data_IF_797229910854
#
_entry.id   IF_797229910854
#
_cell.length_a   1.000
_cell.length_b   1.000
_cell.length_c   1.000
_cell.angle_alpha   90.00
_cell.angle_beta   90.00
_cell.angle_gamma   90.00
#
_symmetry.space_group_name_H-M   'P 1'
#
loop_
_entity.id
_entity.type
_entity.pdbx_description
1 polymer ?
#
# COMPACT_ATOMS: atom_id res chain seq x y z
N UNK A 1 -9.61 36.36 -1.53
CA UNK A 1 -9.25 35.61 -2.80
C UNK A 1 -10.64 34.93 -3.54
N UNK A 2 -10.06 35.30 -5.09
CA UNK A 2 -11.22 34.48 -5.89
C UNK A 2 -10.80 32.82 -5.60
N UNK A 3 -12.00 31.67 -5.79
CA UNK A 3 -11.31 30.51 -5.46
C UNK A 3 -10.60 30.28 -7.14
N UNK A 4 -9.57 29.14 -7.10
CA UNK A 4 -9.50 28.93 -8.72
C UNK A 4 -10.14 28.70 -9.29
N UNK A 5 -10.38 28.93 -10.21
CA UNK A 5 -11.30 28.33 -11.54
C UNK A 5 -10.65 27.60 -12.52
N UNK A 6 -11.12 26.59 -12.90
CA UNK A 6 -10.94 25.53 -13.79
C UNK A 6 -10.69 25.69 -14.75
N UNK A 7 -9.53 25.63 -15.65
CA UNK A 7 -9.28 25.53 -17.22
C UNK A 7 -10.44 25.70 -18.13
N UNK A 8 -10.85 24.21 -18.04
CA UNK A 8 -11.79 23.92 -18.43
C UNK A 8 -12.96 24.43 -18.66
N UNK A 9 -13.40 25.50 -17.62
CA UNK A 9 -14.49 26.27 -17.54
C UNK A 9 -14.29 27.72 -18.06
N UNK A 10 -13.01 27.99 -17.55
CA UNK A 10 -12.76 29.85 -18.83
C UNK A 10 -12.57 29.38 -20.08
N UNK A 11 -12.45 28.40 -20.87
CA UNK A 11 -12.53 27.82 -22.16
C UNK A 11 -13.68 27.09 -22.60
N UNK A 12 -14.73 26.97 -21.85
CA UNK A 12 -16.13 26.61 -22.33
C UNK A 12 -16.87 28.54 -21.94
N UNK A 13 -16.32 28.99 -21.42
CA UNK A 13 -16.84 30.43 -21.49
C UNK A 13 -16.02 31.44 -21.29
N UNK A 14 -16.11 31.88 -22.59
CA UNK A 14 -14.73 33.02 -23.46
C UNK A 14 -15.39 34.36 -22.69
N UNK A 15 -16.64 34.41 -22.65
CA UNK A 15 -17.07 35.96 -21.99
C UNK A 15 -16.37 36.18 -20.38
N UNK A 16 -16.83 34.50 -19.77
CA UNK A 16 -16.66 34.81 -18.44
C UNK A 16 -15.17 35.04 -17.98
N UNK A 17 -14.29 34.44 -18.73
CA UNK A 17 -12.66 34.46 -18.71
C UNK A 17 -12.41 35.32 -19.20
N UNK A 18 -13.00 36.70 -20.24
CA UNK A 18 -12.66 37.83 -19.81
C UNK A 18 -12.88 38.74 -18.63
N UNK A 19 -14.06 38.41 -18.24
CA UNK A 19 -14.68 39.10 -17.17
C UNK A 19 -13.98 38.48 -15.74
N UNK A 20 -13.11 37.38 -15.94
CA UNK A 20 -12.70 37.09 -14.59
C UNK A 20 -11.03 37.31 -14.91
N UNK A 21 -10.61 37.32 -15.92
CA UNK A 21 -9.18 38.46 -16.08
C UNK A 21 -9.15 40.07 -15.38
N UNK A 22 -10.75 40.49 -16.17
CA UNK A 22 -10.72 42.22 -15.76
C UNK A 22 -10.88 42.42 -14.38
N UNK A 23 -11.72 41.31 -13.02
CA UNK A 23 -11.84 41.44 -12.22
C UNK A 23 -10.35 40.96 -11.46
N UNK A 24 -10.10 39.65 -11.85
CA UNK A 24 -8.21 39.78 -10.75
C UNK A 24 -7.46 40.61 -11.34
N UNK A 25 -7.05 41.41 -12.50
CA UNK A 25 -6.30 41.82 -12.96
C UNK A 25 -6.66 43.70 -12.97
N UNK A 26 -7.84 44.36 -12.95
CA UNK A 26 -7.85 45.19 -13.07
C UNK A 26 -8.65 45.98 -12.05
N UNK A 27 -9.43 45.29 -11.21
CA UNK A 27 -10.47 45.47 -10.01
C UNK A 27 -10.28 45.25 -8.49
N UNK A 28 -9.91 43.73 -9.05
CA UNK A 28 -9.42 43.60 -7.09
C UNK A 28 -7.98 42.99 -7.15
N UNK A 29 -7.76 43.68 -5.66
CA UNK A 29 -5.94 42.74 -5.36
C UNK A 29 -6.45 41.34 -4.99
N UNK A 30 -5.32 40.69 -4.92
CA UNK A 30 -4.80 39.51 -4.71
C UNK A 30 -5.61 39.12 -3.82
N UNK A 31 -5.88 40.05 -2.48
CA UNK A 31 -6.57 39.71 -1.32
C UNK A 31 -7.93 39.80 -1.19
N UNK A 32 -8.59 39.79 -2.35
CA UNK A 32 -10.12 39.81 -2.86
C UNK A 32 -10.12 41.48 -2.65
N UNK A 33 -9.85 42.28 -2.15
CA UNK A 33 -10.45 43.96 -2.01
C UNK A 33 -10.40 44.62 -3.11
N UNK A 34 -11.11 45.83 -4.00
CA UNK A 34 -11.18 46.52 -4.86
C UNK A 34 -10.13 47.33 -4.40
N UNK A 35 -9.31 47.52 -5.88
CA UNK A 35 -8.09 48.35 -6.01
C UNK A 35 -8.69 50.29 -5.79
N UNK A 36 -10.38 50.42 -6.55
CA UNK A 36 -10.66 51.78 -6.66
C UNK A 36 -11.72 52.15 -5.45
N UNK A 37 -10.80 51.68 -4.73
CA UNK A 37 -11.84 52.34 -3.23
C UNK A 37 -11.81 53.47 -3.13
N UNK A 38 -12.71 54.79 -2.54
CA UNK A 38 -12.58 55.89 -2.74
C UNK A 38 -12.11 56.66 -1.71
N UNK A 39 -12.22 55.72 -0.47
CA UNK A 39 -11.18 56.12 0.43
C UNK A 39 -9.85 55.42 0.94
N UNK A 40 -9.25 54.90 -0.58
CA UNK A 40 -7.54 54.15 -0.38
C UNK A 40 -6.79 55.07 0.17
N UNK A 41 -7.19 56.33 -0.41
CA UNK A 41 -5.96 57.45 -0.31
C UNK A 41 -6.03 57.86 1.20
N UNK A 42 -6.82 57.38 1.82
CA UNK A 42 -7.15 57.76 3.05
C UNK A 42 -7.10 56.70 4.11
N UNK A 43 -6.86 55.64 3.67
CA UNK A 43 -6.25 54.26 4.42
C UNK A 43 -4.76 54.09 4.03
N UNK A 44 -4.24 54.65 3.08
CA UNK A 44 -2.79 54.52 2.61
C UNK A 44 -2.28 55.46 3.68
N UNK A 45 -3.02 56.62 3.68
CA UNK A 45 -2.10 57.76 4.63
C UNK A 45 -2.24 57.42 5.81
N UNK A 46 -3.32 56.87 6.39
CA UNK A 46 -3.61 56.12 7.97
C UNK A 46 -2.56 55.17 8.26
N UNK A 47 -2.19 54.19 7.24
CA UNK A 47 -0.79 53.11 7.40
C UNK A 47 -0.05 53.84 7.38
N UNK A 48 -0.05 54.80 6.50
CA UNK A 48 2.05 55.47 7.20
C UNK A 48 1.68 56.11 8.19
N UNK A 49 1.00 56.57 8.62
CA UNK A 49 0.64 58.21 10.07
C UNK A 49 0.96 56.71 10.73
N UNK A 50 0.16 55.24 10.98
CA UNK A 50 0.28 54.19 11.76
C UNK A 50 1.97 53.35 11.78
N UNK A 51 2.11 53.43 10.58
CA UNK A 51 3.66 53.05 10.25
C UNK A 51 4.65 53.64 11.21
N UNK A 52 4.17 54.63 11.21
CA UNK A 52 5.66 56.13 11.61
C UNK A 52 5.14 56.12 13.34
N UNK A 53 4.38 56.14 13.86
CA UNK A 53 3.59 56.03 15.03
C UNK A 53 4.24 54.90 15.69
N UNK A 54 4.19 53.41 15.17
CA UNK A 54 4.95 52.42 14.79
C UNK A 54 6.06 51.98 15.68
N UNK A 55 6.69 52.95 14.51
CA UNK A 55 8.40 52.94 14.13
C UNK A 55 8.91 54.00 15.89
N UNK A 56 8.38 54.94 16.01
CA UNK A 56 8.30 56.32 17.07
C UNK A 56 8.27 55.30 18.23
N UNK A 57 6.89 54.56 18.41
CA UNK A 57 6.90 53.75 19.87
C UNK A 57 7.70 52.82 19.94
N UNK A 58 8.26 52.06 18.97
CA UNK A 58 9.04 50.84 19.22
C UNK A 58 10.29 51.49 19.51
N UNK A 59 10.69 52.62 18.48
CA UNK A 59 12.12 53.43 19.35
C UNK A 59 12.06 53.66 20.80
N UNK A 60 10.94 54.87 21.15
CA UNK A 60 10.77 54.63 22.60
C UNK A 60 11.06 53.45 23.19
N UNK A 61 10.01 52.50 23.22
CA UNK A 61 10.52 51.35 23.64
C UNK A 61 11.67 50.96 24.26
N UNK A 62 12.42 50.58 22.95
CA UNK A 62 13.83 50.06 22.77
C UNK A 62 14.86 50.86 23.48
N UNK A 63 14.43 52.60 23.22
CA UNK A 63 15.65 53.03 24.54
C UNK A 63 15.30 52.99 25.69
N UNK A 64 14.00 53.04 25.85
CA UNK A 64 13.91 52.87 27.42
C UNK A 64 13.94 51.13 28.30
N UNK A 65 13.81 50.10 27.33
CA UNK A 65 14.44 48.98 27.75
C UNK A 65 15.79 48.79 27.09
N UNK A 66 16.38 49.23 26.85
CA UNK A 66 18.29 49.34 26.93
C UNK A 66 18.56 50.17 28.25
N UNK A 67 18.05 51.74 28.70
CA UNK A 67 18.29 52.02 29.66
C UNK A 67 17.86 51.41 31.32
N UNK A 68 17.01 50.67 31.17
CA UNK A 68 16.45 49.29 32.14
C UNK A 68 17.42 48.75 32.27
N UNK A 69 17.78 47.90 31.27
CA UNK A 69 19.03 47.08 31.24
C UNK A 69 20.23 46.65 31.38
N UNK A 70 20.95 48.28 31.41
CA UNK A 70 22.26 49.00 31.11
C UNK A 70 23.06 47.97 32.29
N UNK A 71 24.06 47.11 31.98
CA UNK A 71 24.93 47.09 32.58
C UNK A 71 25.62 48.13 33.64
N UNK A 72 25.29 48.70 35.03
CA UNK A 72 25.94 49.80 35.25
C UNK A 72 27.12 49.45 36.13
N UNK A 73 27.80 48.59 35.86
CA UNK A 73 29.14 47.46 36.19
C UNK A 73 30.33 48.24 35.24
N UNK A 74 30.21 47.97 33.89
CA UNK A 74 31.04 48.18 33.20
C UNK A 74 31.26 49.46 31.97
N UNK A 75 32.27 49.79 31.58
CA UNK A 75 32.58 50.75 30.65
C UNK A 75 33.52 49.90 29.80
N UNK A 76 33.09 50.44 28.39
CA UNK A 76 33.99 49.84 27.29
C UNK A 76 35.29 50.50 27.29
N UNK A 77 36.69 49.95 27.78
CA UNK A 77 37.81 50.08 27.43
C UNK A 77 38.26 50.23 26.10
N UNK A 78 38.36 51.27 25.53
CA UNK A 78 39.21 51.40 24.02
C UNK A 78 40.23 50.76 24.36
N UNK A 79 40.18 50.27 23.44
CA UNK A 79 41.73 48.99 23.42
C UNK A 79 42.89 49.98 23.03
N UNK A 80 43.96 50.05 23.86
CA UNK A 80 45.04 50.63 23.68
C UNK A 80 46.08 49.31 23.91
N UNK A 81 47.21 48.89 23.04
CA UNK A 81 48.18 47.92 23.15
C UNK A 81 49.01 48.14 24.12
N UNK A 82 49.58 47.00 24.76
CA UNK A 82 50.18 46.64 25.71
C UNK A 82 50.12 47.06 27.38
N UNK A 83 50.52 46.00 28.14
CA UNK A 83 51.14 45.84 29.22
C UNK A 83 49.85 45.43 30.66
N UNK A 84 50.23 44.40 31.46
CA UNK A 84 49.27 43.92 31.89
C UNK A 84 49.47 45.37 33.29
N UNK A 85 48.47 45.86 34.26
CA UNK A 85 48.05 44.94 35.41
C UNK A 85 46.80 45.16 36.15
N UNK A 86 46.80 44.02 37.27
CA UNK A 86 45.34 44.61 38.12
C UNK A 86 44.16 45.11 37.51
N UNK A 87 42.89 43.80 38.05
CA UNK A 87 41.73 44.46 37.60
C UNK A 87 41.03 44.96 38.94
N UNK A 88 40.41 46.41 39.21
CA UNK A 88 39.96 47.07 40.28
C UNK A 88 38.78 47.23 38.75
N UNK A 89 37.72 46.84 38.97
CA UNK A 89 36.09 47.32 38.46
C UNK A 89 36.31 48.58 38.24
N UNK A 90 36.28 49.28 37.48
CA UNK A 90 36.16 50.99 36.97
C UNK A 90 35.01 50.78 36.98
N UNK A 91 34.22 51.30 38.38
CA UNK A 91 32.77 51.59 38.74
C UNK A 91 32.47 53.13 37.89
N UNK A 92 31.47 52.88 37.25
CA UNK A 92 30.79 54.26 36.32
C UNK A 92 30.60 55.84 37.46
N UNK A 93 30.82 56.78 36.70
CA UNK A 93 31.12 58.00 37.54
C UNK A 93 29.51 57.92 38.55
N UNK A 94 29.64 57.99 39.60
CA UNK A 94 28.23 57.88 40.72
C UNK A 94 27.49 58.95 40.05
N UNK A 95 27.26 60.35 40.13
CA UNK A 95 26.27 60.80 38.94
C UNK A 95 25.82 60.46 37.94
N UNK A 96 26.86 59.81 36.70
CA UNK A 96 25.88 59.32 35.59
C UNK A 96 25.23 58.33 36.26
N UNK A 97 25.14 57.03 36.95
CA UNK A 97 24.36 55.76 37.86
C UNK A 97 23.00 56.74 38.08
N UNK A 98 23.21 57.43 39.39
CA UNK A 98 22.14 58.05 39.77
C UNK A 98 21.62 58.56 38.05
N UNK A 99 22.24 59.45 37.66
CA UNK A 99 21.53 59.97 36.31
C UNK A 99 20.54 59.14 35.35
N UNK A 100 21.02 57.39 34.89
CA UNK A 100 20.70 56.49 34.39
C UNK A 100 19.08 56.17 34.95
N UNK A 101 19.33 55.99 36.46
CA UNK A 101 18.40 55.31 37.08
C UNK A 101 17.45 56.66 37.51
N UNK A 102 17.45 57.49 37.82
CA UNK A 102 16.43 58.82 37.41
C UNK A 102 15.95 58.76 35.66
N UNK A 103 16.49 58.44 34.56
CA UNK A 103 16.26 58.20 33.01
C UNK A 103 15.04 57.26 33.15
N UNK A 104 15.78 56.00 33.47
CA UNK A 104 14.82 54.79 33.26
C UNK A 104 13.88 54.70 34.37
N UNK A 105 13.50 55.24 35.17
CA UNK A 105 12.56 55.50 36.28
C UNK A 105 11.53 56.75 35.75
N UNK A 106 11.85 57.70 34.91
CA UNK A 106 10.90 58.78 34.88
C UNK A 106 10.22 58.35 33.09
N UNK A 107 11.08 57.64 32.21
CA UNK A 107 10.81 57.03 31.09
C UNK A 107 10.06 55.85 31.23
N UNK A 108 9.71 55.02 32.61
CA UNK A 108 9.14 53.81 33.03
C UNK A 108 7.73 54.35 33.71
N UNK A 109 7.93 55.29 34.67
CA UNK A 109 6.98 55.57 35.08
C UNK A 109 5.38 56.40 34.40
N UNK A 110 4.32 56.36 35.21
CA UNK A 110 3.24 56.85 34.84
C UNK A 110 3.51 58.77 34.76
N UNK A 111 2.45 59.16 33.48
CA UNK A 111 3.06 60.69 33.45
C UNK A 111 2.61 61.22 34.77
N UNK A 112 3.87 61.96 35.09
CA UNK A 112 4.29 63.01 36.25
C UNK A 112 2.98 64.30 36.21
N UNK A 113 2.77 64.43 37.50
CA UNK A 113 1.69 65.69 37.59
C UNK A 113 2.77 66.61 36.82
N UNK A 114 2.69 67.73 35.65
CA UNK A 114 3.31 69.10 35.24
C UNK A 114 3.91 69.74 36.27
N UNK A 115 3.15 69.78 36.89
CA UNK A 115 4.21 70.69 38.73
C UNK A 115 5.72 69.46 39.16
N UNK A 116 5.52 68.26 39.34
CA UNK A 116 6.23 67.51 39.90
C UNK A 116 7.23 67.50 38.77
N UNK A 117 6.82 67.17 37.27
CA UNK A 117 7.82 67.53 36.70
C UNK A 117 8.86 68.77 35.93
N UNK A 118 8.81 69.98 36.37
CA UNK A 118 9.48 71.02 36.70
C UNK A 118 10.16 71.05 37.96
N UNK A 119 9.67 70.21 38.90
CA UNK A 119 10.70 70.32 40.12
C UNK A 119 11.84 69.47 39.88
N UNK A 120 11.61 68.20 38.95
CA UNK A 120 11.94 66.94 38.49
C UNK A 120 13.38 68.20 37.64
N UNK A 121 12.64 68.52 36.88
CA UNK A 121 14.17 69.58 35.49
C UNK A 121 14.72 70.65 36.77
N UNK A 122 14.22 70.99 37.69
CA UNK A 122 15.09 72.08 38.39
C UNK A 122 16.09 70.73 39.02
N UNK A 123 16.47 69.76 38.89
CA UNK A 123 17.08 68.91 40.17
C UNK A 123 18.52 69.27 39.56
N UNK A 124 19.76 69.68 39.97
CA UNK A 124 21.05 69.69 39.00
C UNK A 124 21.55 68.63 38.70
N UNK A 125 21.43 67.03 38.71
CA UNK A 125 21.56 66.11 38.00
C UNK A 125 21.13 66.14 37.06
N UNK A 126 19.81 66.53 36.59
CA UNK A 126 18.91 66.61 35.42
C UNK A 126 19.57 67.98 34.67
N UNK A 127 20.09 68.93 34.86
CA UNK A 127 20.99 70.40 34.54
C UNK A 127 21.77 69.57 33.73
N UNK A 128 23.08 68.73 34.18
CA UNK A 128 23.74 67.65 33.69
C UNK A 128 23.65 66.70 32.78
N UNK A 129 22.15 66.84 32.40
CA UNK A 129 21.96 65.48 31.33
C UNK A 129 22.68 66.02 29.74
N UNK A 130 22.18 67.17 29.55
CA UNK A 130 23.27 67.39 28.12
C UNK A 130 24.59 67.29 27.84
N UNK A 131 25.36 67.09 29.10
CA UNK A 131 26.33 67.13 28.91
C UNK A 131 26.62 65.28 28.65
N UNK A 132 25.95 64.81 29.73
CA UNK A 132 26.16 63.28 29.83
C UNK A 132 25.38 62.29 28.93
N UNK A 133 24.74 62.89 27.96
CA UNK A 133 24.07 62.58 27.15
C UNK A 133 24.59 61.42 25.72
N UNK A 134 26.21 62.13 25.65
CA UNK A 134 26.93 61.31 24.48
C UNK A 134 27.45 60.31 25.13
N UNK A 135 27.92 59.85 26.55
CA UNK A 135 28.10 59.02 26.87
C UNK A 135 27.22 58.03 27.46
N UNK A 136 25.63 58.50 27.75
CA UNK A 136 25.15 57.46 28.18
C UNK A 136 24.35 56.90 26.57
N UNK A 137 24.99 57.50 25.26
CA UNK A 137 24.42 57.45 24.02
C UNK A 137 25.41 56.15 23.52
N UNK A 138 26.61 56.26 23.92
CA UNK A 138 27.82 55.34 23.93
C UNK A 138 27.34 54.19 24.34
N UNK A 139 26.77 54.00 26.06
CA UNK A 139 26.90 53.04 26.79
C UNK A 139 25.70 51.90 26.21
N UNK A 140 24.15 52.69 26.05
CA UNK A 140 23.25 52.34 25.11
C UNK A 140 23.33 51.58 23.38
N UNK A 141 24.56 52.27 22.66
CA UNK A 141 24.75 51.66 21.56
C UNK A 141 25.74 50.38 21.79
N UNK A 142 26.67 50.40 22.82
CA UNK A 142 27.37 49.04 23.12
C UNK A 142 26.21 48.23 23.24
N UNK A 143 25.71 47.95 24.78
CA UNK A 143 24.51 47.38 24.76
C UNK A 143 23.90 46.81 24.03
N UNK A 144 22.84 47.90 22.50
CA UNK A 144 22.60 47.06 21.58
C UNK A 144 23.06 46.54 20.73
N UNK A 145 24.48 46.89 20.46
CA UNK A 145 25.27 46.20 19.91
C UNK A 145 25.81 44.38 20.21
N UNK A 146 25.48 44.92 21.83
CA UNK A 146 26.42 42.72 22.46
C UNK A 146 25.19 42.02 22.09
N UNK A 147 23.59 43.01 22.19
CA UNK A 147 22.81 42.28 21.82
C UNK A 147 22.02 41.41 20.33
N UNK A 148 22.51 42.72 19.54
CA UNK A 148 23.07 42.28 18.38
C UNK A 148 23.72 40.89 17.65
N UNK A 149 24.92 41.17 18.73
CA UNK A 149 25.68 40.00 18.35
C UNK A 149 25.05 38.55 19.08
N UNK A 150 24.21 38.78 20.17
CA UNK A 150 24.13 37.43 21.02
C UNK A 150 23.18 37.01 20.11
N UNK A 151 22.01 37.71 19.55
CA UNK A 151 21.45 37.13 18.46
C UNK A 151 21.83 36.57 17.21
N UNK A 152 22.60 37.34 16.44
CA UNK A 152 23.61 36.32 15.86
C UNK A 152 24.66 35.16 15.86
N UNK A 153 25.14 35.19 16.73
CA UNK A 153 25.17 33.86 17.58
C UNK A 153 23.85 32.86 17.55
N UNK A 154 22.87 33.32 18.40
CA UNK A 154 22.04 32.01 18.24
C UNK A 154 21.24 31.77 17.03
N UNK A 155 21.23 32.51 15.91
CA UNK A 155 21.72 32.32 14.53
C UNK A 155 22.45 31.19 13.38
N UNK A 156 23.51 31.83 14.49
CA UNK A 156 24.92 31.13 13.69
C UNK A 156 26.06 30.37 14.43
N UNK A 157 25.31 29.57 15.22
CA UNK A 157 26.53 28.84 16.40
C UNK A 157 27.76 28.49 15.90
N UNK A 158 27.54 28.15 14.74
CA UNK A 158 29.26 27.81 14.35
C UNK A 158 30.10 28.68 13.59
N UNK A 159 29.68 29.62 13.00
CA UNK A 159 30.29 30.91 12.87
C UNK A 159 31.63 31.78 14.04
N UNK A 160 33.14 31.87 13.84
CA UNK A 160 33.87 32.15 14.61
C UNK A 160 33.09 33.62 15.08
N UNK A 161 33.44 34.27 16.12
CA UNK A 161 32.94 35.30 16.53
C UNK A 161 33.86 36.59 15.94
N UNK A 162 34.48 36.69 15.35
CA UNK A 162 34.91 37.67 14.63
C UNK A 162 34.48 38.06 13.31
N UNK A 163 32.88 37.15 12.71
CA UNK A 163 32.30 37.44 11.63
C UNK A 163 31.16 37.71 11.76
N UNK A 164 30.80 37.65 13.07
CA UNK A 164 29.57 37.85 13.61
C UNK A 164 28.82 39.09 13.12
N UNK A 165 29.44 40.19 13.55
CA UNK A 165 28.91 41.37 13.08
C UNK A 165 28.61 41.61 11.77
N UNK A 166 28.90 40.94 10.55
CA UNK A 166 28.39 40.82 9.33
C UNK A 166 27.51 39.88 8.94
N UNK A 167 26.99 39.71 10.05
CA UNK A 167 25.48 38.82 9.95
C UNK A 167 24.68 39.79 10.84
N UNK A 168 24.74 40.54 11.13
CA UNK A 168 23.83 41.38 11.91
C UNK A 168 22.67 42.23 11.08
N UNK A 169 23.26 43.26 9.68
CA UNK A 169 22.43 43.53 9.32
C UNK A 169 21.34 42.12 8.19
N UNK A 170 21.73 40.95 8.58
CA UNK A 170 21.04 40.31 7.78
C UNK A 170 20.20 39.20 8.39
N UNK A 171 20.14 39.68 9.96
CA UNK A 171 19.47 39.36 10.86
C UNK A 171 18.31 38.84 10.37
N UNK A 172 17.52 40.32 10.19
CA UNK A 172 15.85 40.31 9.82
C UNK A 172 15.27 39.97 8.34
N UNK A 173 16.25 39.64 7.70
CA UNK A 173 15.76 39.11 6.41
C UNK A 173 15.64 37.62 7.14
N UNK A 174 16.33 37.20 7.62
CA UNK A 174 16.89 35.68 7.54
C UNK A 174 15.93 35.33 9.19
N UNK A 175 15.78 36.09 9.94
CA UNK A 175 14.29 35.62 10.58
C UNK A 175 13.22 35.76 10.05
N UNK A 176 12.91 36.83 9.04
CA UNK A 176 11.53 35.92 8.07
C UNK A 176 11.42 35.38 7.28
N UNK A 177 12.17 35.05 6.63
CA UNK A 177 12.66 32.96 6.13
C UNK A 177 12.39 32.25 6.99
N UNK A 178 13.22 32.20 8.42
CA UNK A 178 12.66 31.06 9.50
C UNK A 178 11.47 31.01 9.66
N UNK A 179 10.83 32.11 10.21
CA UNK A 179 9.33 31.76 10.25
C UNK A 179 8.65 31.71 9.04
N UNK A 180 8.78 32.03 7.57
CA UNK A 180 7.84 31.33 6.56
C UNK A 180 8.77 30.08 6.34
N UNK A 181 9.41 29.58 7.04
CA UNK A 181 9.85 28.07 6.88
C UNK A 181 8.69 27.45 7.76
N UNK A 182 9.17 28.07 8.67
CA UNK A 182 8.34 27.41 10.15
C UNK A 182 7.09 27.15 9.83
N UNK A 183 6.27 28.47 9.08
CA UNK A 183 4.79 28.01 9.07
C UNK A 183 4.63 27.32 7.74
N UNK A 184 5.27 27.39 6.93
CA UNK A 184 5.37 26.31 5.43
C UNK A 184 5.47 24.51 6.14
N UNK A 185 6.68 24.32 6.83
CA UNK A 185 6.76 23.57 7.75
C UNK A 185 5.52 22.72 8.91
N UNK A 186 5.07 23.68 8.92
CA UNK A 186 3.70 23.63 9.99
C UNK A 186 2.09 23.21 9.05
N UNK A 187 1.97 23.95 7.91
CA UNK A 187 1.01 23.69 7.18
C UNK A 187 1.33 22.22 6.20
N UNK A 188 2.46 22.29 5.90
CA UNK A 188 2.99 20.60 4.99
C UNK A 188 2.56 19.75 6.42
N UNK A 189 3.49 19.68 7.82
CA UNK A 189 2.93 18.43 8.70
C UNK A 189 1.62 18.06 8.91
N UNK A 190 0.57 19.67 9.05
CA UNK A 190 -0.57 19.42 9.29
C UNK A 190 -1.40 18.50 8.12
N UNK A 191 -1.16 18.96 6.80
CA UNK A 191 -1.38 18.48 5.49
C UNK A 191 -0.91 16.63 5.31
N UNK A 192 -0.13 16.70 5.75
CA UNK A 192 0.39 14.98 6.06
C UNK A 192 -0.39 14.21 6.93
N UNK A 193 -0.58 15.10 8.09
CA UNK A 193 -1.80 14.07 9.26
C UNK A 193 -3.30 13.67 8.51
N UNK A 194 -3.43 15.18 8.12
CA UNK A 194 -4.49 14.76 7.26
C UNK A 194 -4.95 13.69 6.25
N UNK A 195 -3.68 14.03 5.27
CA UNK A 195 -3.66 12.31 4.13
C UNK A 195 -3.33 11.62 4.85
N UNK A 196 -2.42 11.07 6.69
CA UNK A 196 -2.36 9.58 6.76
C UNK A 196 -3.63 9.34 7.66
N UNK A 197 -4.18 10.54 8.12
CA UNK A 197 -5.84 9.59 8.59
C UNK A 197 -6.96 9.49 7.60
N UNK A 198 -6.45 9.65 6.42
CA UNK A 198 -7.42 9.59 5.59
C UNK A 198 -7.25 8.11 4.56
N UNK A 199 -5.93 7.80 4.64
CA UNK A 199 -5.31 6.26 3.99
C UNK A 199 -5.70 5.32 5.56
N UNK A 200 -5.21 5.51 6.90
CA UNK A 200 -5.46 4.70 7.84
C UNK A 200 -7.34 4.51 7.71
N UNK A 201 -8.05 5.46 7.69
CA UNK A 201 -9.84 5.24 7.67
C UNK A 201 -9.76 4.12 5.87
N UNK A 202 -9.28 4.51 5.28
CA UNK A 202 -9.59 3.59 3.84
C UNK A 202 -9.01 2.49 4.40
N UNK A 203 -7.94 2.06 4.82
CA UNK A 203 -7.01 1.18 5.02
C UNK A 203 -7.98 -0.06 6.15
N UNK A 204 -8.81 0.58 7.23
CA UNK A 204 -9.85 -0.16 8.15
C UNK A 204 -10.69 -0.21 7.60
N UNK A 205 -11.51 0.38 6.54
CA UNK A 205 -12.74 0.27 5.62
C UNK A 205 -12.42 -0.77 4.52
N UNK A 206 -11.16 -1.33 4.39
CA UNK A 206 -11.30 -2.75 3.12
C UNK A 206 -10.88 -3.73 4.25
N UNK A 207 -10.15 -3.86 5.36
CA UNK A 207 -9.85 -4.47 6.54
C UNK A 207 -11.40 -5.01 6.72
N UNK A 208 -12.60 -4.00 7.44
CA UNK A 208 -13.66 -4.63 7.90
C UNK A 208 -14.27 -5.20 6.94
N UNK A 209 -14.19 -4.58 5.20
CA UNK A 209 -14.90 -4.81 4.46
C UNK A 209 -14.33 -6.69 3.99
N UNK A 210 -13.11 -6.91 4.07
CA UNK A 210 -11.97 -7.60 3.69
C UNK A 210 -12.85 -9.28 4.78
N UNK A 211 -12.66 -9.06 6.47
CA UNK A 211 -13.34 -9.60 7.01
C UNK A 211 -14.95 -9.90 7.27
N UNK A 212 -15.67 -9.08 6.67
CA UNK A 212 -17.16 -9.52 6.53
C UNK A 212 -17.35 -10.46 5.55
N UNK A 213 -16.56 -10.25 4.29
CA UNK A 213 -16.20 -11.26 3.45
C UNK A 213 -15.86 -12.69 3.67
N UNK A 214 -15.36 -12.67 4.03
CA UNK A 214 -14.46 -14.23 4.95
C UNK A 214 -15.74 -14.73 5.76
N UNK A 215 -16.25 -14.04 6.41
CA UNK A 215 -17.22 -14.27 7.54
C UNK A 215 -18.44 -14.45 6.35
N UNK A 216 -18.62 -13.97 5.47
CA UNK A 216 -19.99 -14.26 4.37
C UNK A 216 -19.73 -15.40 3.99
N UNK A 217 -18.49 -15.76 3.53
CA UNK A 217 -18.05 -17.47 2.60
C UNK A 217 -17.71 -18.17 3.73
N UNK A 218 -17.38 -18.10 4.99
CA UNK A 218 -17.42 -19.31 5.73
C UNK A 218 -18.70 -19.89 5.81
N UNK A 219 -20.11 -19.00 6.25
CA UNK A 219 -21.34 -19.00 6.37
C UNK A 219 -21.87 -19.46 5.39
N UNK A 220 -21.51 -19.35 4.33
CA UNK A 220 -22.26 -19.54 3.05
C UNK A 220 -21.57 -21.09 2.70
N UNK A 221 -20.17 -21.55 2.79
CA UNK A 221 -19.47 -22.56 2.23
C UNK A 221 -19.40 -23.69 3.15
N UNK A 222 -18.90 -23.39 4.50
CA UNK A 222 -18.79 -24.13 5.50
C UNK A 222 -19.44 -24.66 6.76
N UNK A 223 -20.18 -23.43 6.81
CA UNK A 223 -21.37 -23.20 8.40
C UNK A 223 -22.94 -23.15 7.91
N UNK A 224 -23.34 -22.99 6.82
CA UNK A 224 -24.80 -22.97 6.09
C UNK A 224 -25.54 -23.34 6.12
N UNK A 225 -26.63 -23.36 6.46
CA UNK A 225 -27.77 -23.83 6.58
C UNK A 225 -27.82 -25.01 5.19
N UNK A 226 -27.63 -24.08 4.13
CA UNK A 226 -27.45 -24.80 2.44
C UNK A 226 -26.41 -25.77 2.27
N UNK A 227 -25.21 -25.55 2.77
CA UNK A 227 -24.49 -26.51 2.43
C UNK A 227 -24.13 -27.62 3.44
N UNK A 228 -25.00 -27.20 4.90
CA UNK A 228 -25.22 -28.74 5.26
C UNK A 228 -26.47 -29.43 4.76
N UNK A 229 -27.41 -28.69 4.28
CA UNK A 229 -28.40 -29.46 3.94
C UNK A 229 -28.35 -30.32 2.48
N UNK A 230 -27.20 -29.79 2.00
CA UNK A 230 -26.51 -30.20 0.18
C UNK A 230 -25.81 -31.43 0.83
N UNK A 231 -25.01 -31.38 1.58
CA UNK A 231 -23.70 -32.22 2.62
C UNK A 231 -24.92 -33.58 2.98
N UNK A 232 -26.41 -33.18 3.94
CA UNK A 232 -26.79 -34.14 4.29
C UNK A 232 -27.82 -34.94 3.30
N UNK A 233 -27.73 -33.97 2.06
CA UNK A 233 -28.89 -34.87 1.13
C UNK A 233 -28.09 -35.88 -0.04
N UNK A 234 -26.98 -35.25 0.14
CA UNK A 234 -25.93 -36.43 -0.32
C UNK A 234 -25.45 -37.74 0.29
N UNK A 235 -25.21 -37.40 1.35
CA UNK A 235 -25.13 -38.59 2.32
C UNK A 235 -26.09 -38.94 2.43
N UNK A 236 -27.57 -39.04 2.44
CA UNK A 236 -28.85 -39.81 2.15
C UNK A 236 -29.13 -40.25 0.73
N UNK A 237 -28.51 -39.50 -0.12
CA UNK A 237 -29.07 -40.53 -1.59
C UNK A 237 -27.91 -41.56 -2.04
N UNK A 238 -26.63 -41.27 -1.46
CA UNK A 238 -25.54 -41.87 -1.22
C UNK A 238 -26.29 -43.39 -0.66
N UNK A 239 -26.70 -43.07 0.71
CA UNK A 239 -27.09 -44.52 1.42
C UNK A 239 -27.93 -45.47 0.70
N UNK A 240 -28.90 -44.35 0.31
CA UNK A 240 -30.26 -44.71 -0.68
C UNK A 240 -28.96 -45.29 -1.84
N UNK A 241 -28.64 -45.17 -2.78
CA UNK A 241 -27.94 -45.76 -4.04
C UNK A 241 -27.06 -47.06 -3.45
N UNK A 242 -26.68 -47.38 -1.69
CA UNK A 242 -25.88 -48.66 -1.58
C UNK A 242 -26.96 -49.41 -1.10
N UNK A 243 -28.13 -49.18 -0.41
CA UNK A 243 -29.19 -50.13 -0.52
C UNK A 243 -29.69 -50.43 -1.38
N UNK A 244 -29.93 -49.85 -2.46
CA UNK A 244 -30.87 -50.32 -3.74
C UNK A 244 -29.78 -51.48 -4.26
N UNK A 245 -28.11 -51.15 -4.46
CA UNK A 245 -27.38 -51.61 -4.73
C UNK A 245 -27.21 -53.11 -4.16
N UNK A 246 -27.66 -53.31 -2.47
CA UNK A 246 -27.54 -54.44 -1.64
C UNK A 246 -29.13 -55.01 -2.47
N UNK A 247 -30.28 -54.19 -2.50
CA UNK A 247 -31.68 -55.28 -3.00
C UNK A 247 -31.73 -55.62 -4.12
N UNK A 248 -30.72 -55.15 -5.30
CA UNK A 248 -30.27 -55.61 -6.55
C UNK A 248 -29.70 -56.60 -6.33
N UNK A 249 -28.32 -56.98 -5.47
CA UNK A 249 -27.84 -57.52 -5.39
C UNK A 249 -28.22 -58.90 -4.63
N UNK A 250 -29.15 -58.44 -3.83
CA UNK A 250 -30.13 -59.71 -3.37
C UNK A 250 -30.78 -60.44 -4.23
N UNK A 251 -31.69 -59.53 -4.80
CA UNK A 251 -32.41 -59.73 -5.77
C UNK A 251 -31.98 -60.70 -6.97
N UNK A 252 -30.77 -60.34 -7.53
CA UNK A 252 -30.03 -61.19 -8.29
C UNK A 252 -29.81 -62.45 -7.80
N UNK A 253 -29.14 -62.59 -7.07
CA UNK A 253 -28.42 -64.00 -6.17
C UNK A 253 -29.98 -65.09 -5.98
N UNK A 254 -31.12 -63.98 -5.94
CA UNK A 254 -32.34 -64.91 -5.55
C UNK A 254 -33.03 -65.08 -7.14
N UNK A 255 -33.12 -64.94 -7.89
CA UNK A 255 -32.62 -65.03 -9.13
C UNK A 255 -32.22 -66.33 -9.76
N UNK A 256 -31.02 -66.00 -9.15
CA UNK A 256 -30.20 -67.28 -9.57
C UNK A 256 -30.16 -68.33 -9.05
N UNK A 257 -30.79 -68.67 -7.44
CA UNK A 257 -31.07 -70.03 -6.87
C UNK A 257 -32.63 -70.52 -7.36
N UNK A 258 -33.57 -69.25 -8.26
CA UNK A 258 -34.60 -69.87 -9.03
C UNK A 258 -34.18 -70.38 -10.13
N UNK A 259 -33.08 -69.85 -11.29
CA UNK A 259 -33.11 -70.39 -12.32
C UNK A 259 -32.26 -72.03 -12.24
N UNK A 260 -30.90 -71.60 -11.62
CA UNK A 260 -29.79 -72.90 -11.14
C UNK A 260 -31.01 -73.71 -9.86
N UNK A 261 -31.95 -74.23 -10.03
CA UNK A 261 -32.04 -75.27 -9.09
C UNK A 261 -31.11 -76.52 -8.61
N UNK A 262 -31.05 -76.76 -7.48
CA UNK A 262 -29.88 -78.18 -6.59
C UNK A 262 -29.95 -79.43 -7.89
N UNK A 263 -31.10 -79.64 -8.69
CA UNK A 263 -31.12 -80.42 -9.57
C UNK A 263 -30.63 -79.75 -10.89
N UNK A 264 -30.91 -78.71 -11.75
CA UNK A 264 -30.57 -78.31 -12.61
C UNK A 264 -28.66 -78.01 -12.54
N UNK A 265 -28.19 -77.66 -11.49
CA UNK A 265 -27.22 -77.95 -11.41
C UNK A 265 -26.07 -79.72 -11.28
N UNK A 266 -26.68 -79.85 -11.03
CA UNK A 266 -26.65 -81.65 -11.13
C UNK A 266 -26.69 -81.66 -12.44
N UNK A 267 -28.07 -81.94 -13.21
CA UNK A 267 -27.94 -81.90 -14.36
C UNK A 267 -26.79 -81.32 -15.11
N UNK A 268 -26.23 -80.42 -14.95
CA UNK A 268 -25.63 -79.46 -15.65
C UNK A 268 -23.98 -80.24 -15.24
N UNK A 269 -23.97 -80.81 -13.88
CA UNK A 269 -22.42 -81.66 -13.60
C UNK A 269 -22.42 -82.44 -14.36
N UNK A 270 -23.83 -83.39 -14.34
CA UNK A 270 -23.71 -84.91 -15.22
C UNK A 270 -23.55 -84.71 -16.71
N UNK A 271 -23.86 -83.35 -17.11
CA UNK A 271 -23.71 -82.88 -19.31
C UNK A 271 -22.01 -83.25 -18.64
N UNK A 272 -21.75 -81.96 -18.06
CA UNK A 272 -19.98 -81.67 -18.30
C UNK A 272 -19.50 -83.41 -18.18
N UNK A 273 -19.71 -84.13 -16.60
CA UNK A 273 -19.21 -85.81 -16.90
C UNK A 273 -19.08 -86.09 -18.44
N UNK A 274 -20.36 -86.41 -18.78
CA UNK A 274 -20.69 -86.79 -20.02
C UNK A 274 -19.83 -86.05 -20.97
N UNK A 275 -19.85 -85.36 -21.41
CA UNK A 275 -19.29 -84.13 -22.27
C UNK A 275 -17.36 -84.49 -22.03
N UNK A 276 -16.53 -84.84 -20.77
CA UNK A 276 -15.54 -84.62 -20.61
C UNK A 276 -15.14 -86.33 -21.54
N UNK A 277 -16.16 -88.00 -20.77
CA UNK A 277 -15.94 -88.86 -21.24
C UNK A 277 -16.47 -89.15 -22.76
N UNK A 278 -17.14 -88.30 -23.19
CA UNK A 278 -17.35 -88.01 -24.80
C UNK A 278 -15.92 -87.89 -25.65
N UNK A 279 -15.24 -86.51 -24.95
CA UNK A 279 -13.85 -85.81 -25.23
C UNK A 279 -12.82 -87.07 -24.91
N UNK A 280 -13.27 -88.31 -23.85
CA UNK A 280 -12.02 -89.04 -23.90
C UNK A 280 -12.31 -89.91 -24.41
N UNK A 281 -13.36 -90.52 -24.83
CA UNK A 281 -13.83 -91.65 -26.31
C UNK A 281 -12.70 -90.99 -27.66
N UNK A 282 -13.30 -89.80 -27.96
CA UNK A 282 -12.95 -89.04 -29.05
C UNK A 282 -11.22 -89.28 -29.19
N UNK A 283 -10.67 -88.70 -27.86
CA UNK A 283 -9.24 -89.21 -27.49
C UNK A 283 -8.73 -90.40 -28.13
N UNK A 284 -9.41 -91.14 -27.40
CA UNK A 284 -9.45 -93.24 -27.71
C UNK A 284 -9.62 -93.85 -29.13
N UNK A 285 -10.69 -92.93 -29.72
CA UNK A 285 -11.23 -92.82 -31.28
C UNK A 285 -9.79 -92.31 -32.51
N UNK A 286 -9.45 -91.44 -31.83
CA UNK A 286 -8.23 -90.89 -32.33
C UNK A 286 -7.02 -91.64 -32.28
N UNK A 287 -7.12 -91.94 -30.76
CA UNK A 287 -5.88 -92.42 -30.90
C UNK A 287 -5.47 -94.03 -31.96
N UNK A 288 -6.79 -94.69 -31.77
CA UNK A 288 -6.93 -95.93 -32.58
C UNK A 288 -6.96 -95.43 -33.76
N UNK A 289 -7.56 -94.82 -34.63
CA UNK A 289 -7.59 -94.25 -35.57
C UNK A 289 -5.45 -93.85 -36.25
N UNK A 290 -5.21 -92.99 -35.32
CA UNK A 290 -3.63 -92.81 -35.56
C UNK A 290 -3.10 -94.02 -35.35
N UNK A 291 -3.46 -95.25 -34.80
CA UNK A 291 -2.65 -96.79 -34.44
C UNK A 291 -2.73 -97.31 -35.67
N UNK A 292 -3.98 -97.89 -36.22
CA UNK A 292 -4.57 -97.78 -37.46
C UNK A 292 -3.72 -97.60 -38.66
N UNK A 293 -3.88 -95.73 -38.60
CA UNK A 293 -2.60 -95.62 -39.83
C UNK A 293 -1.11 -95.53 -39.85
N UNK A 294 -0.96 -95.71 -38.39
CA UNK A 294 0.92 -96.38 -38.23
C UNK A 294 0.38 -97.65 -38.66
N UNK A 295 -0.35 -98.65 -38.74
CA UNK A 295 -0.07 -99.82 -40.02
C UNK A 295 0.14 -99.66 -40.87
N UNK A 296 -0.83 -98.67 -41.32
CA UNK A 296 -0.75 -98.58 -42.79
C UNK A 296 0.81 -97.90 -43.16
N UNK A 297 2.06 -97.77 -42.70
CA UNK A 297 3.05 -96.98 -42.28
C UNK A 297 2.78 -95.44 -42.30
N UNK A 298 2.01 -95.28 -42.25
CA UNK A 298 2.01 -93.46 -41.96
C UNK A 298 2.09 -93.13 -40.65
N UNK A 299 3.52 -92.07 -40.63
CA UNK A 299 3.89 -91.66 -39.39
C UNK A 299 4.77 -92.48 -38.59
N UNK A 300 5.56 -93.36 -39.54
CA UNK A 300 6.45 -93.96 -38.92
C UNK A 300 8.43 -93.24 -39.36
N UNK A 301 9.13 -92.94 -38.85
CA UNK A 301 10.49 -92.00 -39.03
C UNK A 301 11.55 -93.43 -39.32
N UNK A 302 11.12 -94.46 -39.83
CA UNK A 302 12.10 -95.20 -40.00
C UNK A 302 11.65 -94.99 -41.66
N UNK A 303 13.35 -95.08 -42.55
CA UNK A 303 13.27 -94.88 -43.89
C UNK A 303 12.48 -95.18 -44.70
N UNK A 304 11.41 -94.53 -45.55
CA UNK A 304 10.09 -95.16 -46.59
C UNK A 304 8.95 -94.81 -45.81
N UNK A 305 9.02 -94.14 -44.60
CA UNK A 305 7.71 -94.34 -43.71
C UNK A 305 7.08 -92.64 -44.68
N UNK A 306 7.83 -91.71 -44.81
CA UNK A 306 7.30 -90.62 -45.22
C UNK A 306 6.47 -90.53 -46.62
N UNK A 307 7.35 -91.36 -47.62
CA UNK A 307 6.44 -91.87 -48.69
C UNK A 307 5.34 -92.38 -48.82
N UNK A 308 5.39 -93.51 -48.01
CA UNK A 308 3.95 -93.99 -47.98
C UNK A 308 2.55 -93.27 -47.06
N UNK A 309 3.07 -92.03 -45.93
CA UNK A 309 2.24 -91.28 -45.69
C UNK A 309 1.86 -90.11 -46.99
N UNK A 310 2.81 -89.96 -47.76
CA UNK A 310 2.72 -88.94 -48.93
C UNK A 310 1.68 -89.52 -50.00
N UNK A 311 2.56 -91.13 -50.08
CA UNK A 311 1.12 -91.73 -51.19
C UNK A 311 -0.14 -92.31 -50.76
N UNK A 312 -0.41 -92.11 -49.52
CA UNK A 312 -1.64 -92.47 -48.64
C UNK A 312 -2.15 -91.26 -48.59
N UNK A 313 -1.74 -90.08 -48.27
CA UNK A 313 -2.74 -88.68 -48.81
C UNK A 313 -3.07 -88.27 -49.99
N UNK A 314 -1.73 -88.73 -51.18
CA UNK A 314 -2.61 -88.68 -52.56
C UNK A 314 -4.08 -89.61 -52.26
N UNK A 315 -3.63 -91.08 -51.70
CA UNK A 315 -4.90 -91.67 -52.15
C UNK A 315 -6.31 -91.09 -51.75
N UNK A 316 -5.75 -90.87 -50.22
CA UNK A 316 -7.18 -90.26 -49.46
C UNK A 316 -7.51 -89.02 -50.51
N UNK A 317 -7.09 -88.54 -50.61
CA UNK A 317 -7.49 -87.02 -51.85
C UNK A 317 -8.13 -87.41 -52.80
N UNK A 318 -7.12 -88.29 -53.42
CA UNK A 318 -8.43 -88.76 -54.84
C UNK A 318 -9.01 -89.65 -54.62
N UNK A 319 -9.71 -90.14 -53.74
CA UNK A 319 -10.12 -90.86 -52.86
C UNK A 319 -11.28 -89.83 -52.59
N UNK A 320 -11.46 -88.59 -52.10
CA UNK A 320 -12.33 -87.70 -51.61
C UNK A 320 -12.70 -86.92 -52.70
N UNK A 321 -11.87 -86.71 -53.56
CA UNK A 321 -11.96 -86.21 -55.07
C UNK A 321 -13.03 -87.24 -56.09
N UNK A 322 -12.75 -88.42 -55.70
CA UNK A 322 -13.72 -89.58 -56.59
C UNK A 322 -14.90 -89.48 -55.78
N UNK A 323 -14.61 -89.55 -54.40
CA UNK A 323 -16.32 -89.79 -53.96
C UNK A 323 -16.89 -88.65 -53.91
N UNK A 324 -16.20 -87.08 -54.27
CA UNK A 324 -17.17 -86.05 -54.65
C UNK A 324 -17.60 -86.02 -55.93
N UNK A 325 -17.21 -86.98 -57.12
CA UNK A 325 -16.70 -86.95 -58.68
C UNK A 325 -18.17 -88.41 -58.63
N UNK A 326 -17.86 -89.00 -57.82
CA UNK A 326 -19.69 -90.12 -57.54
C UNK A 326 -20.37 -89.71 -57.20
N UNK A 327 -20.35 -88.91 -55.95
CA UNK A 327 -21.66 -87.99 -55.46
C UNK A 327 -21.41 -86.76 -56.97
N UNK A 328 -21.46 -86.39 -57.58
CA UNK A 328 -21.40 -85.35 -58.69
C UNK A 328 -21.98 -86.26 -59.69
N UNK A 329 -21.43 -87.41 -60.38
CA UNK A 329 -22.25 -89.07 -61.27
C UNK A 329 -23.44 -89.03 -60.50
N UNK A 330 -23.59 -89.23 -59.58
CA UNK A 330 -24.76 -89.79 -59.00
C UNK A 330 -25.60 -88.62 -59.15
N UNK A 331 -25.68 -87.75 -58.88
CA UNK A 331 -26.40 -86.57 -59.11
C UNK A 331 -26.74 -86.24 -60.63
N UNK A 332 -25.99 -86.29 -61.40
CA UNK A 332 -25.92 -86.72 -63.11
C UNK A 332 -26.53 -87.71 -63.49
N UNK A 333 -26.60 -89.09 -62.73
CA UNK A 333 -27.20 -90.40 -63.06
C UNK A 333 -28.59 -90.76 -62.82
N UNK A 334 -28.66 -89.96 -61.52
CA UNK A 334 -29.82 -89.35 -61.10
C UNK A 334 -30.76 -88.68 -61.99
N UNK A 335 -30.05 -87.76 -62.62
CA UNK A 335 -30.81 -86.81 -63.58
C UNK A 335 -31.14 -86.94 -64.84
N UNK A 336 -30.10 -88.19 -65.28
CA UNK A 336 -30.62 -88.61 -66.20
C UNK A 336 -31.20 -89.69 -66.91
N UNK A 337 -31.51 -90.43 -65.21
CA UNK A 337 -32.86 -91.68 -65.32
C UNK A 337 -34.05 -91.45 -64.93
N UNK A 338 -34.12 -89.64 -64.80
CA UNK A 338 -35.05 -89.37 -65.26
C UNK A 338 -35.78 -88.56 -66.82
N UNK A 339 -35.38 -88.96 -67.64
CA UNK A 339 -35.97 -88.43 -68.80
C UNK A 339 -36.02 -89.54 -69.98
#
# INVERSE_FOLDING_TARGET
MLPPIEDSILQSNPKFAALHATLANNILNANGSTKHHPAQKERDAVTETLKSARIRAAKSHLIRTALSNLDLSTTPTTISKSKPPTKTPATLPTELLELILLLSSRLTSAPLSPSSQKLLEATPQWLSLPSNLSQIGSLISTHLQTQALALARIQSPTTNPSFLHRSIPKLNSAIQTLQSEIRNKQTNLATRRTELVSKTTTLLGLYHLATTLVILILEQSVHGSVSRHVKARSEMLAASAQSLSLQVREKAVRGEKMVYTEEVKGALREYVRHLRDGRERLRERRKEAERVLWGYGVGRMEEGGGEKEKVMKEIARVYGEMVMELKEVGRDVERLKGR
#
